data_IF_666502696794
#
_entry.id   IF_666502696794
#
_cell.length_a   1.000
_cell.length_b   1.000
_cell.length_c   1.000
_cell.angle_alpha   90.00
_cell.angle_beta   90.00
_cell.angle_gamma   90.00
#
_symmetry.space_group_name_H-M   'P 1'
#
loop_
_entity.id
_entity.type
_entity.pdbx_description
1 polymer ?
#
# COMPACT_ATOMS: atom_id res chain seq x y z
N UNK A 1 -7.37 -23.12 -6.03
CA UNK A 1 -5.78 -22.87 -6.03
C UNK A 1 -5.51 -21.79 -6.54
N UNK A 2 -5.32 -20.38 -6.15
CA UNK A 2 -4.44 -19.79 -7.48
C UNK A 2 -3.04 -20.24 -6.84
N UNK A 3 -2.82 -20.56 -8.57
CA UNK A 3 -1.39 -21.01 -8.24
C UNK A 3 -0.53 -19.83 -8.43
N UNK A 4 0.27 -19.41 -8.15
CA UNK A 4 1.72 -18.71 -8.16
C UNK A 4 2.16 -19.40 -9.23
N UNK A 5 1.88 -19.31 -10.23
CA UNK A 5 2.51 -19.81 -11.58
C UNK A 5 3.70 -18.44 -11.78
N UNK A 6 4.93 -18.79 -11.80
CA UNK A 6 5.58 -18.00 -12.46
C UNK A 6 5.36 -17.95 -13.85
N UNK A 7 4.08 -17.39 -14.42
CA UNK A 7 4.02 -16.78 -15.49
C UNK A 7 5.08 -15.72 -16.05
N UNK A 8 6.06 -16.34 -16.79
CA UNK A 8 6.53 -15.60 -17.54
C UNK A 8 5.91 -14.46 -18.54
N UNK A 9 6.40 -13.06 -17.78
CA UNK A 9 5.64 -11.55 -18.10
C UNK A 9 5.16 -12.21 -19.83
N UNK A 10 4.50 -11.74 -20.56
CA UNK A 10 4.24 -11.19 -21.99
C UNK A 10 5.30 -10.69 -22.06
N UNK A 11 5.76 -10.77 -23.30
CA UNK A 11 6.80 -9.64 -24.02
C UNK A 11 6.62 -8.10 -24.52
N UNK A 12 4.88 -8.54 -24.24
CA UNK A 12 4.45 -7.25 -24.42
C UNK A 12 4.30 -6.20 -23.27
N UNK A 13 4.22 -6.80 -22.27
CA UNK A 13 4.28 -6.13 -20.79
C UNK A 13 5.44 -6.07 -20.02
N UNK A 14 6.81 -7.24 -20.67
CA UNK A 14 8.13 -6.61 -20.17
C UNK A 14 9.03 -5.36 -21.86
N UNK A 15 8.46 -5.10 -22.57
CA UNK A 15 9.11 -4.04 -23.68
C UNK A 15 8.25 -2.83 -23.33
N UNK A 16 6.62 -2.97 -22.83
CA UNK A 16 6.51 -1.51 -22.31
C UNK A 16 6.96 -1.08 -20.79
N UNK A 17 7.15 -1.94 -20.07
CA UNK A 17 7.93 -1.89 -18.80
C UNK A 17 8.89 -0.96 -19.11
N UNK A 18 10.09 -1.66 -19.77
CA UNK A 18 11.29 -1.19 -20.32
C UNK A 18 11.06 0.14 -20.75
N UNK A 19 10.60 0.61 -21.65
CA UNK A 19 10.34 1.56 -22.41
C UNK A 19 9.77 2.60 -21.29
N UNK A 20 8.46 2.50 -20.65
CA UNK A 20 8.30 3.16 -19.55
C UNK A 20 9.03 3.40 -18.32
N UNK A 21 10.29 2.58 -18.01
CA UNK A 21 11.23 2.70 -16.60
C UNK A 21 12.31 4.10 -18.12
N UNK A 22 11.99 3.35 -18.95
CA UNK A 22 13.81 4.24 -19.83
C UNK A 22 13.03 6.01 -19.72
N UNK A 23 12.01 5.82 -20.67
CA UNK A 23 11.12 7.51 -20.53
C UNK A 23 11.45 8.35 -19.39
N UNK A 24 10.49 7.41 -17.87
CA UNK A 24 10.86 8.19 -16.90
C UNK A 24 12.53 8.43 -16.09
N UNK A 25 13.09 7.83 -15.70
CA UNK A 25 14.38 7.47 -15.75
C UNK A 25 15.01 8.98 -16.10
N UNK A 26 15.15 9.07 -17.96
CA UNK A 26 15.68 10.38 -18.82
C UNK A 26 15.05 11.52 -18.32
N UNK A 27 14.05 11.50 -17.49
CA UNK A 27 13.25 12.93 -17.22
C UNK A 27 13.06 13.20 -16.19
N UNK A 28 13.28 12.54 -15.05
CA UNK A 28 12.68 12.50 -13.59
C UNK A 28 13.92 13.54 -12.70
N UNK A 29 15.60 13.66 -13.05
CA UNK A 29 16.25 14.24 -12.46
C UNK A 29 16.07 14.86 -11.11
N UNK A 30 15.83 15.82 -11.16
CA UNK A 30 15.97 17.19 -9.96
C UNK A 30 14.60 17.87 -9.76
N UNK A 31 13.55 17.35 -10.86
CA UNK A 31 12.22 17.63 -10.97
C UNK A 31 11.69 17.19 -9.94
N UNK A 32 9.85 17.89 -10.13
CA UNK A 32 8.99 17.41 -9.40
C UNK A 32 8.14 16.09 -10.34
N UNK A 33 7.60 15.42 -9.53
CA UNK A 33 7.01 14.71 -10.18
C UNK A 33 5.90 14.91 -11.12
N UNK A 34 5.47 15.80 -11.05
CA UNK A 34 4.19 16.58 -11.53
C UNK A 34 5.11 16.75 -12.77
N UNK A 35 5.58 17.67 -12.88
CA UNK A 35 6.67 18.55 -14.03
C UNK A 35 6.69 17.21 -14.57
N UNK A 36 7.71 16.26 -14.35
CA UNK A 36 7.44 15.29 -15.16
C UNK A 36 6.85 14.46 -15.74
N UNK A 37 5.46 14.23 -15.03
CA UNK A 37 4.21 14.15 -15.73
C UNK A 37 3.65 14.72 -17.14
N UNK A 38 4.01 16.15 -16.79
CA UNK A 38 3.51 16.59 -17.73
C UNK A 38 4.21 16.78 -19.15
N UNK A 39 5.61 16.72 -18.81
CA UNK A 39 6.96 16.69 -19.79
C UNK A 39 6.66 15.44 -20.75
N UNK A 40 6.58 14.30 -20.07
CA UNK A 40 6.21 13.13 -20.86
C UNK A 40 4.86 13.03 -21.67
N UNK A 41 3.96 13.69 -21.01
CA UNK A 41 2.84 13.84 -22.02
C UNK A 41 2.54 14.17 -23.06
N UNK A 42 2.91 15.92 -22.87
CA UNK A 42 3.39 16.65 -24.08
C UNK A 42 4.26 15.77 -25.19
N UNK A 43 5.73 15.15 -24.72
CA UNK A 43 5.98 14.64 -25.66
C UNK A 43 5.10 13.33 -26.42
N UNK A 44 4.69 12.09 -25.59
CA UNK A 44 3.98 11.07 -26.05
C UNK A 44 2.93 12.14 -27.21
N UNK A 45 2.10 13.13 -26.81
CA UNK A 45 1.07 13.47 -27.44
C UNK A 45 1.71 14.16 -29.05
N UNK A 46 3.05 14.30 -29.11
CA UNK A 46 3.78 14.99 -29.89
C UNK A 46 4.74 14.02 -31.08
N UNK A 47 5.01 12.82 -30.23
CA UNK A 47 5.64 11.79 -31.33
C UNK A 47 4.42 10.99 -32.00
N UNK A 48 4.95 10.93 -32.92
CA UNK A 48 4.40 9.49 -34.19
C UNK A 48 4.28 8.31 -33.73
N UNK A 49 3.50 7.75 -32.89
CA UNK A 49 3.48 6.95 -32.86
C UNK A 49 1.54 6.10 -32.64
N UNK A 50 1.46 4.52 -33.20
CA UNK A 50 -0.25 4.31 -32.96
C UNK A 50 -0.96 4.25 -31.31
N UNK A 51 -1.96 4.88 -31.99
CA UNK A 51 -2.72 5.17 -30.91
C UNK A 51 -2.73 4.26 -29.54
N UNK A 52 -2.76 3.08 -30.06
CA UNK A 52 -2.69 1.47 -29.17
C UNK A 52 -0.86 1.38 -28.69
N UNK A 53 -0.34 1.45 -28.95
CA UNK A 53 0.86 1.75 -28.74
C UNK A 53 1.20 2.81 -27.34
N UNK A 54 0.34 4.66 -27.85
CA UNK A 54 0.30 5.77 -26.51
C UNK A 54 -0.60 5.25 -25.46
N UNK A 55 -1.47 4.10 -25.88
CA UNK A 55 -2.19 3.86 -24.99
C UNK A 55 -1.47 2.38 -24.07
N UNK A 56 -0.85 1.97 -24.32
CA UNK A 56 -0.10 1.13 -23.49
C UNK A 56 1.14 1.72 -22.75
N UNK A 57 1.82 2.90 -23.07
CA UNK A 57 2.82 3.42 -22.99
C UNK A 57 2.41 4.43 -21.61
N UNK A 58 1.05 4.69 -21.79
CA UNK A 58 0.67 5.58 -21.11
C UNK A 58 -0.12 4.61 -19.80
N UNK A 59 -0.63 3.48 -19.45
CA UNK A 59 -0.82 2.35 -18.78
C UNK A 59 0.43 2.41 -17.87
N UNK A 60 1.66 2.18 -18.79
CA UNK A 60 3.31 1.36 -18.27
C UNK A 60 3.68 3.23 -17.04
N UNK A 61 3.39 3.71 -17.75
CA UNK A 61 3.64 5.30 -17.15
C UNK A 61 3.00 5.44 -15.64
N UNK A 62 1.85 5.35 -15.76
CA UNK A 62 0.59 5.57 -14.81
C UNK A 62 0.77 5.17 -13.48
N UNK A 63 1.52 3.31 -13.73
CA UNK A 63 1.94 2.67 -13.05
C UNK A 63 3.14 3.08 -12.07
N UNK A 64 3.88 3.59 -13.15
CA UNK A 64 5.46 4.32 -12.43
C UNK A 64 4.78 5.37 -11.57
N UNK A 65 4.16 6.28 -12.07
CA UNK A 65 3.53 7.59 -11.40
C UNK A 65 3.52 7.03 -10.25
N UNK A 66 2.98 6.28 -9.84
CA UNK A 66 1.81 6.22 -8.75
C UNK A 66 2.72 5.38 -7.47
N UNK A 67 3.60 4.38 -8.14
CA UNK A 67 4.24 3.78 -7.65
C UNK A 67 5.37 4.81 -7.01
N UNK A 68 5.74 5.86 -7.91
CA UNK A 68 6.87 6.74 -7.37
C UNK A 68 6.15 7.48 -6.14
N UNK A 69 4.60 7.96 -6.18
CA UNK A 69 3.53 8.68 -5.51
C UNK A 69 3.85 8.09 -4.00
N UNK A 70 3.59 6.08 -4.07
CA UNK A 70 3.36 5.97 -2.97
C UNK A 70 4.70 5.53 -1.94
N UNK A 71 5.59 5.79 -2.98
CA UNK A 71 6.80 5.97 -2.56
C UNK A 71 7.36 7.33 -1.24
N UNK A 72 7.18 8.05 -2.74
CA UNK A 72 7.59 9.77 -1.97
C UNK A 72 6.49 9.86 -0.63
N UNK A 73 5.31 9.66 -0.79
CA UNK A 73 4.55 9.38 0.72
C UNK A 73 5.02 8.83 1.74
N UNK A 74 5.48 7.55 1.37
CA UNK A 74 5.97 6.56 2.58
C UNK A 74 7.23 7.70 3.28
N UNK A 75 7.85 7.80 2.18
CA UNK A 75 9.27 8.51 2.75
C UNK A 75 9.09 9.89 3.30
N UNK A 76 7.88 11.04 2.93
CA UNK A 76 7.40 11.89 3.35
C UNK A 76 7.56 11.84 5.07
N UNK A 77 7.32 10.89 5.20
CA UNK A 77 6.89 10.73 6.86
C UNK A 77 7.73 10.40 7.59
N UNK A 78 8.87 10.58 7.24
CA UNK A 78 10.24 10.43 7.96
C UNK A 78 11.10 11.59 8.17
N UNK A 79 10.24 12.91 7.66
CA UNK A 79 10.43 14.11 8.02
C UNK A 79 9.91 15.00 8.98
N UNK A 80 10.49 15.13 10.09
CA UNK A 80 9.88 15.82 11.17
C UNK A 80 9.81 17.19 10.28
N UNK A 81 8.65 18.05 10.54
CA UNK A 81 8.49 19.16 10.17
C UNK A 81 8.71 20.24 10.84
N UNK A 82 9.34 21.21 10.65
CA UNK A 82 9.24 22.12 12.04
C UNK A 82 7.66 22.77 12.25
N UNK A 83 7.17 23.16 13.42
CA UNK A 83 5.84 23.48 13.53
C UNK A 83 6.55 25.22 13.25
N UNK A 84 5.41 25.40 11.82
CA UNK A 84 5.67 27.01 11.30
C UNK A 84 5.26 27.55 12.67
N UNK A 85 6.24 28.57 13.42
CA UNK A 85 6.35 29.60 13.67
C UNK A 85 5.85 30.86 13.15
N UNK A 86 4.29 31.21 13.23
CA UNK A 86 3.62 32.51 12.75
C UNK A 86 4.41 33.75 12.80
N UNK A 87 4.88 33.83 13.44
CA UNK A 87 6.28 34.91 13.31
C UNK A 87 7.43 35.10 12.17
N UNK A 88 7.45 34.36 11.45
CA UNK A 88 8.85 34.52 10.55
C UNK A 88 8.29 34.16 9.09
N UNK A 89 8.03 35.41 8.68
CA UNK A 89 7.77 35.33 7.46
C UNK A 89 8.54 34.80 6.38
N UNK A 90 10.13 34.73 7.01
CA UNK A 90 11.07 34.42 5.64
C UNK A 90 10.71 33.07 5.36
N UNK A 91 10.12 32.08 5.69
CA UNK A 91 10.06 30.63 5.50
C UNK A 91 9.15 30.27 4.37
N UNK A 92 8.91 31.65 3.53
CA UNK A 92 8.04 30.92 2.21
C UNK A 92 8.59 30.69 0.85
N UNK A 93 10.14 30.56 1.29
CA UNK A 93 10.77 29.81 0.08
C UNK A 93 12.19 28.73 0.36
N UNK A 94 11.74 28.03 1.59
CA UNK A 94 12.60 26.55 2.09
C UNK A 94 11.68 25.67 1.29
N UNK A 95 12.09 24.64 0.25
CA UNK A 95 11.53 23.58 0.13
C UNK A 95 11.36 22.92 1.24
N UNK A 96 10.07 21.82 0.98
CA UNK A 96 9.39 21.41 2.58
C UNK A 96 11.05 19.88 2.54
N UNK A 97 11.70 19.96 3.71
CA UNK A 97 12.32 18.85 3.54
C UNK A 97 11.48 17.06 2.68
N UNK A 98 10.86 17.10 2.55
CA UNK A 98 10.22 16.32 1.47
C UNK A 98 10.41 16.63 0.13
N UNK A 99 10.66 17.05 -0.37
CA UNK A 99 11.02 17.86 -1.52
C UNK A 99 12.31 17.20 -1.89
N UNK A 100 13.18 16.79 -0.60
CA UNK A 100 14.92 16.37 -1.15
C UNK A 100 14.42 15.12 -2.00
N UNK A 101 13.12 14.12 -1.77
CA UNK A 101 13.09 12.77 -1.54
C UNK A 101 13.53 12.96 -3.52
N UNK A 102 13.11 13.52 -4.06
CA UNK A 102 13.62 13.73 -5.77
C UNK A 102 14.93 14.01 -5.82
N UNK A 103 15.87 14.07 -4.82
CA UNK A 103 17.54 14.07 -5.13
C UNK A 103 17.51 12.57 -4.97
N UNK A 104 16.57 11.36 -4.81
CA UNK A 104 17.02 10.21 -4.72
C UNK A 104 16.52 9.27 -5.97
N UNK A 105 15.49 9.79 -7.08
CA UNK A 105 14.71 9.09 -7.95
C UNK A 105 15.61 8.38 -8.70
N UNK A 106 16.97 8.86 -9.06
CA UNK A 106 17.91 8.30 -9.96
C UNK A 106 18.47 6.84 -8.93
N UNK A 107 18.59 6.57 -7.40
CA UNK A 107 18.70 5.67 -6.77
C UNK A 107 17.79 4.46 -6.86
N UNK A 108 16.24 4.58 -7.54
CA UNK A 108 15.23 3.83 -6.72
C UNK A 108 15.80 2.53 -7.88
N UNK A 109 15.81 1.02 -7.09
CA UNK A 109 15.63 -0.23 -7.66
C UNK A 109 14.17 -0.92 -7.67
N UNK A 110 13.87 -0.89 -9.08
CA UNK A 110 12.63 -1.56 -9.54
C UNK A 110 12.86 -3.30 -9.44
N UNK A 111 11.63 -3.98 -8.83
CA UNK A 111 11.96 -5.29 -8.81
C UNK A 111 11.63 -5.64 -9.63
N UNK A 112 12.51 -6.92 -10.29
CA UNK A 112 11.95 -7.83 -11.64
C UNK A 112 10.63 -7.79 -12.28
N UNK A 113 10.37 -7.83 -13.24
CA UNK A 113 9.35 -7.70 -13.90
C UNK A 113 8.03 -7.29 -12.71
N UNK A 114 8.36 -6.16 -12.37
CA UNK A 114 6.99 -5.81 -11.74
C UNK A 114 7.22 -4.24 -12.00
N UNK A 115 6.12 -3.36 -11.77
CA UNK A 115 6.12 -1.77 -11.40
C UNK A 115 5.99 -1.39 -9.88
N UNK A 116 7.06 -2.50 -9.02
CA UNK A 116 7.08 -2.04 -7.98
C UNK A 116 8.65 -1.62 -7.47
N UNK A 117 8.87 -0.89 -6.49
CA UNK A 117 9.84 -0.51 -6.03
C UNK A 117 10.19 -1.71 -5.14
N UNK A 118 11.53 -1.98 -4.59
CA UNK A 118 12.13 -2.76 -3.93
C UNK A 118 13.02 -1.78 -2.86
N UNK A 119 12.19 -1.01 -2.19
CA UNK A 119 12.05 -0.40 -0.82
C UNK A 119 13.52 -0.10 -0.04
N UNK A 120 13.85 -1.50 0.25
CA UNK A 120 14.80 -1.95 1.46
C UNK A 120 16.14 -2.11 0.31
N UNK A 121 15.94 -2.39 -1.00
CA UNK A 121 17.51 -2.15 -1.73
C UNK A 121 17.82 -1.05 -2.12
N UNK A 122 16.40 0.04 -2.32
CA UNK A 122 16.51 1.01 -2.50
C UNK A 122 17.04 1.84 -1.55
N UNK A 123 16.81 1.42 -0.30
CA UNK A 123 17.07 2.50 0.84
C UNK A 123 18.75 2.29 1.04
N UNK A 124 19.06 0.90 1.00
CA UNK A 124 20.68 0.46 0.89
C UNK A 124 21.60 1.29 0.25
N UNK A 125 20.44 1.27 -1.48
CA UNK A 125 21.34 1.83 -1.83
C UNK A 125 21.42 3.73 -1.94
N UNK A 126 20.61 4.05 -1.37
CA UNK A 126 20.71 6.02 -1.18
C UNK A 126 21.68 5.82 -0.17
N UNK A 127 21.49 4.86 1.26
CA UNK A 127 22.17 5.00 2.16
C UNK A 127 24.07 5.06 1.68
N UNK A 128 24.61 3.94 0.92
CA UNK A 128 26.12 3.60 0.57
C UNK A 128 26.39 4.67 -0.22
N UNK A 129 24.96 5.29 -1.16
CA UNK A 129 25.91 6.63 -2.43
C UNK A 129 25.54 7.55 -2.33
N UNK A 130 24.17 8.02 -2.21
CA UNK A 130 23.71 9.20 -2.03
C UNK A 130 24.04 9.93 -0.48
N UNK A 131 23.99 9.44 0.41
CA UNK A 131 23.75 9.86 1.97
C UNK A 131 25.52 9.50 2.80
N UNK A 132 26.17 9.01 2.11
CA UNK A 132 27.72 8.67 2.55
C UNK A 132 27.89 9.68 3.52
N UNK A 133 28.24 10.81 3.32
CA UNK A 133 28.03 12.10 4.09
C UNK A 133 27.09 12.45 4.91
N UNK A 134 25.80 12.09 5.09
CA UNK A 134 24.65 12.48 5.27
C UNK A 134 24.01 11.70 6.63
N UNK A 135 25.09 11.00 8.02
CA UNK A 135 24.78 10.30 8.56
C UNK A 135 23.72 10.51 9.06
N UNK A 136 22.52 11.60 9.55
CA UNK A 136 21.16 11.69 10.18
C UNK A 136 20.25 10.85 9.03
N UNK A 137 20.62 11.06 7.59
CA UNK A 137 19.65 10.61 6.32
C UNK A 137 19.87 8.82 6.65
N UNK A 138 20.91 8.79 6.80
CA UNK A 138 21.39 7.46 6.94
C UNK A 138 20.57 6.44 8.23
N UNK A 139 20.94 7.26 9.54
CA UNK A 139 20.14 6.72 10.42
C UNK A 139 18.54 6.86 10.65
N UNK A 140 17.68 7.63 9.95
CA UNK A 140 16.78 7.43 9.88
C UNK A 140 16.21 6.18 8.85
N UNK A 141 16.90 6.53 8.06
CA UNK A 141 16.13 4.96 6.71
C UNK A 141 16.82 3.58 7.41
N UNK A 142 18.06 3.25 8.26
CA UNK A 142 18.05 2.54 9.14
C UNK A 142 17.14 2.20 10.22
N UNK A 143 16.68 2.98 10.77
CA UNK A 143 15.74 2.99 11.68
C UNK A 143 14.01 2.78 10.95
N UNK A 144 14.02 3.25 9.79
CA UNK A 144 12.74 2.84 8.89
C UNK A 144 12.75 1.75 8.61
N UNK A 145 14.04 0.90 7.94
CA UNK A 145 14.26 -0.31 7.41
C UNK A 145 14.40 -1.24 8.28
N UNK A 146 14.85 -1.01 9.89
CA UNK A 146 15.70 -1.78 10.56
C UNK A 146 16.71 -2.79 10.25
N UNK A 147 17.73 -1.73 9.97
CA UNK A 147 18.72 -1.99 9.61
C UNK A 147 19.93 -2.24 10.39
N UNK A 148 19.73 -3.43 10.66
CA UNK A 148 20.34 -3.62 12.40
C UNK A 148 22.06 -3.46 12.33
N UNK A 149 22.63 -3.78 11.08
CA UNK A 149 24.21 -3.83 11.60
C UNK A 149 24.37 -2.38 10.67
N UNK A 150 24.12 -1.30 10.41
CA UNK A 150 24.23 -0.03 10.71
C UNK A 150 23.66 0.49 12.43
N UNK A 151 22.70 0.12 12.39
CA UNK A 151 22.13 0.62 13.82
C UNK A 151 23.04 0.01 14.76
N UNK A 152 23.67 -0.87 14.96
CA UNK A 152 24.77 -1.73 15.73
C UNK A 152 26.11 -1.60 15.98
N UNK A 153 26.16 -0.69 14.69
CA UNK A 153 27.69 -0.39 14.05
C UNK A 153 28.40 0.55 14.94
N UNK A 154 29.51 1.16 14.50
CA UNK A 154 30.22 2.05 14.91
C UNK A 154 29.43 3.21 14.38
N UNK A 155 28.57 3.24 13.22
CA UNK A 155 28.26 3.94 12.23
C UNK A 155 27.57 5.41 13.21
N UNK A 156 26.77 4.82 13.90
CA UNK A 156 25.98 5.70 15.20
C UNK A 156 26.51 5.60 16.41
N UNK A 157 27.26 6.36 17.30
CA UNK A 157 27.96 6.29 18.38
C UNK A 157 27.21 6.83 19.28
N UNK A 158 27.53 7.42 20.67
CA UNK A 158 26.65 7.44 21.56
C UNK A 158 26.17 9.49 21.55
N UNK A 159 27.31 10.11 21.20
CA UNK A 159 27.32 11.65 20.37
C UNK A 159 26.94 11.74 19.69
N UNK A 160 26.85 11.27 18.63
CA UNK A 160 25.97 11.22 17.25
C UNK A 160 24.31 11.12 17.19
N UNK A 161 24.28 9.88 18.19
CA UNK A 161 22.85 9.53 18.72
C UNK A 161 22.14 10.57 19.69
N UNK A 162 22.36 11.25 20.80
CA UNK A 162 22.47 12.19 21.29
C UNK A 162 22.33 13.50 20.65
N UNK A 163 22.55 13.68 19.44
CA UNK A 163 22.98 14.80 18.48
C UNK A 163 21.64 14.61 17.74
N UNK A 164 21.30 13.57 17.14
CA UNK A 164 20.07 13.00 16.59
C UNK A 164 18.46 13.83 17.56
N UNK A 165 18.90 12.83 18.64
CA UNK A 165 17.25 12.90 19.29
C UNK A 165 17.43 14.21 19.53
N UNK A 166 18.44 15.41 20.08
CA UNK A 166 17.65 16.74 19.88
C UNK A 166 17.00 16.81 18.90
N UNK A 167 17.27 16.42 17.64
CA UNK A 167 16.76 16.99 16.23
C UNK A 167 15.38 16.23 15.59
N UNK A 168 15.50 14.73 16.07
CA UNK A 168 14.60 13.68 15.72
C UNK A 168 13.21 13.39 16.94
N UNK A 169 13.54 13.55 18.19
CA UNK A 169 13.10 13.15 19.40
C UNK A 169 11.33 13.54 19.07
N UNK A 170 10.41 13.21 19.55
CA UNK A 170 8.92 13.48 19.06
C UNK A 170 8.70 12.58 18.13
N UNK A 171 9.11 12.00 16.77
CA UNK A 171 8.50 11.20 16.14
C UNK A 171 8.56 9.76 16.49
N UNK A 172 7.20 9.30 16.49
CA UNK A 172 7.48 7.69 17.10
C UNK A 172 8.57 6.77 17.03
N UNK A 173 8.68 6.59 15.33
CA UNK A 173 9.75 5.79 14.77
C UNK A 173 10.99 5.84 15.71
N UNK A 174 11.62 7.05 16.28
CA UNK A 174 13.16 7.87 16.32
C UNK A 174 13.35 7.43 17.84
N UNK A 175 11.96 8.07 18.88
CA UNK A 175 11.46 7.60 19.80
C UNK A 175 11.87 6.31 20.36
N UNK A 176 11.38 4.94 19.52
CA UNK A 176 11.66 3.78 19.58
C UNK A 176 12.89 3.45 19.49
N UNK A 177 13.66 3.61 18.69
CA UNK A 177 14.89 3.66 18.27
C UNK A 177 15.96 4.07 19.17
N UNK A 178 15.77 5.38 19.82
CA UNK A 178 16.83 5.71 20.91
C UNK A 178 16.92 5.45 22.31
N UNK A 179 15.55 4.58 22.57
CA UNK A 179 15.19 3.91 23.71
C UNK A 179 15.96 2.26 23.73
N UNK A 180 15.92 1.99 22.33
CA UNK A 180 16.59 0.58 22.12
C UNK A 180 17.88 0.66 22.36
N UNK A 181 18.76 1.92 21.42
CA UNK A 181 19.87 2.09 21.44
C UNK A 181 20.46 3.26 22.73
N UNK A 182 19.97 3.52 23.36
CA UNK A 182 20.44 4.02 24.98
C UNK A 182 21.48 3.78 25.71
N UNK A 183 22.12 2.62 25.44
CA UNK A 183 23.22 1.90 26.09
C UNK A 183 22.79 1.02 27.42
N UNK A 184 21.78 1.02 27.84
CA UNK A 184 21.59 0.21 28.60
C UNK A 184 21.18 -1.06 28.64
N UNK A 185 21.83 -2.07 29.65
CA UNK A 185 21.89 -3.45 29.04
C UNK A 185 20.35 -4.25 29.14
N UNK A 186 19.61 -3.49 29.90
CA UNK A 186 18.28 -4.40 29.74
C UNK A 186 17.27 -3.34 28.56
N UNK A 187 17.87 -2.63 27.74
CA UNK A 187 16.71 -1.53 27.18
C UNK A 187 15.90 -2.48 26.23
N UNK A 188 16.85 -3.70 25.57
CA UNK A 188 15.64 -4.35 24.95
C UNK A 188 14.70 -5.18 25.47
N UNK A 189 15.18 -5.86 26.61
CA UNK A 189 14.47 -6.98 27.41
C UNK A 189 12.97 -6.45 27.61
N UNK A 190 13.23 -4.69 28.09
CA UNK A 190 12.23 -4.06 29.07
C UNK A 190 11.24 -3.22 27.99
N UNK A 191 12.19 -3.17 26.66
CA UNK A 191 10.76 -2.73 25.39
C UNK A 191 9.87 -4.08 24.79
N UNK A 192 10.56 -5.21 24.76
CA UNK A 192 9.63 -6.09 24.72
C UNK A 192 9.30 -7.23 25.76
N UNK A 193 8.89 -6.68 26.69
CA UNK A 193 8.47 -6.96 28.17
C UNK A 193 7.07 -7.46 28.05
N UNK A 194 6.56 -8.87 28.30
CA UNK A 194 5.59 -9.53 27.97
C UNK A 194 4.03 -9.46 28.35
N UNK A 195 4.52 -9.01 29.96
CA UNK A 195 3.37 -8.69 30.74
C UNK A 195 2.38 -8.59 31.01
N UNK A 196 1.67 -7.14 29.62
CA UNK A 196 0.86 -6.99 29.34
C UNK A 196 -0.12 -7.49 28.01
N UNK A 197 -1.64 -7.53 27.95
CA UNK A 197 -1.86 -7.39 26.92
C UNK A 197 -1.65 -6.93 25.24
N UNK A 198 -1.44 -5.51 26.21
CA UNK A 198 -0.54 -4.14 25.41
C UNK A 198 0.46 -4.03 25.27
N UNK A 199 1.78 -3.87 24.30
CA UNK A 199 2.69 -3.51 24.69
C UNK A 199 2.80 -1.80 24.87
N UNK A 200 4.17 -1.44 25.22
CA UNK A 200 4.45 -0.73 26.05
C UNK A 200 4.05 0.44 24.81
N UNK A 201 3.77 2.07 25.23
CA UNK A 201 3.23 3.29 24.58
C UNK A 201 4.13 2.95 23.35
N UNK A 202 5.55 3.39 23.55
CA UNK A 202 6.89 3.80 22.28
C UNK A 202 6.42 2.64 21.57
N UNK A 203 6.65 1.16 22.04
CA UNK A 203 6.86 -0.02 21.11
C UNK A 203 5.28 0.22 20.26
N UNK A 204 3.93 0.05 20.63
CA UNK A 204 2.98 0.69 19.81
C UNK A 204 2.85 1.35 18.91
N UNK A 205 3.21 2.71 19.38
CA UNK A 205 3.24 3.88 18.66
C UNK A 205 3.89 3.76 16.76
N UNK A 206 5.30 2.90 17.32
CA UNK A 206 6.23 2.78 16.27
C UNK A 206 6.28 1.56 15.43
N UNK A 207 5.07 0.56 15.89
CA UNK A 207 4.64 -0.29 15.64
C UNK A 207 3.33 -0.14 14.74
N UNK A 208 2.47 0.37 15.02
CA UNK A 208 1.25 1.61 14.30
C UNK A 208 1.82 1.90 13.21
N UNK A 209 2.95 2.90 13.46
CA UNK A 209 3.40 3.60 12.48
C UNK A 209 3.78 3.30 11.37
N UNK A 210 4.93 1.84 11.62
CA UNK A 210 5.45 0.44 10.48
C UNK A 210 4.33 0.38 9.90
N UNK A 211 2.88 -0.26 10.27
CA UNK A 211 1.93 -0.90 9.94
C UNK A 211 1.45 0.16 8.65
N UNK A 212 1.32 1.41 9.24
CA UNK A 212 0.12 2.57 8.30
C UNK A 212 0.86 3.19 7.47
N UNK A 213 2.53 2.72 7.66
CA UNK A 213 3.51 3.44 6.77
C UNK A 213 4.06 2.47 5.67
N UNK A 214 3.69 1.52 5.93
CA UNK A 214 4.29 0.18 4.78
C UNK A 214 5.61 0.06 5.14
N UNK A 215 6.32 -0.07 6.41
CA UNK A 215 7.86 -0.47 6.56
C UNK A 215 7.86 -1.87 6.79
N UNK A 216 7.85 -2.44 5.83
CA UNK A 216 7.78 -4.24 5.94
C UNK A 216 9.00 -4.81 7.03
N UNK A 217 9.78 -4.49 6.47
CA UNK A 217 11.42 -4.95 7.57
C UNK A 217 11.08 -4.07 8.81
N UNK A 218 10.70 -3.08 9.43
CA UNK A 218 10.41 -2.88 10.58
C UNK A 218 8.64 -3.54 11.48
N UNK A 219 7.75 -3.80 10.63
CA UNK A 219 6.88 -4.65 10.80
C UNK A 219 7.13 -6.15 11.70
N UNK A 220 7.79 -6.51 10.24
CA UNK A 220 8.13 -7.78 10.73
C UNK A 220 9.62 -8.30 11.82
N UNK A 221 10.44 -7.34 11.97
CA UNK A 221 11.53 -7.37 13.46
C UNK A 221 10.45 -7.05 14.43
N UNK A 222 9.22 -5.93 14.48
CA UNK A 222 8.71 -5.90 15.78
C UNK A 222 7.59 -7.12 15.93
N UNK A 223 7.07 -7.38 14.56
CA UNK A 223 6.15 -8.49 15.12
C UNK A 223 7.00 -9.80 15.55
N UNK A 224 7.98 -10.64 15.08
CA UNK A 224 8.98 -11.52 15.83
C UNK A 224 9.50 -11.47 17.49
N UNK A 225 9.24 -10.20 18.07
CA UNK A 225 9.61 -9.94 19.34
C UNK A 225 8.70 -9.73 20.23
N UNK A 226 7.21 -9.74 19.78
CA UNK A 226 5.76 -9.74 20.71
C UNK A 226 5.12 -10.63 20.49
N UNK A 227 4.16 -10.75 21.74
CA UNK A 227 3.31 -11.79 21.78
C UNK A 227 2.37 -12.21 20.63
N UNK A 228 1.45 -13.27 20.52
CA UNK A 228 0.11 -13.55 20.24
C UNK A 228 -0.95 -12.55 20.29
N UNK A 229 -1.04 -12.15 21.42
CA UNK A 229 -2.47 -11.40 21.66
C UNK A 229 -1.70 -9.61 21.93
N UNK A 230 -0.87 -8.93 21.44
CA UNK A 230 -0.07 -8.16 21.69
C UNK A 230 -0.42 -7.59 19.58
N UNK A 231 0.14 -8.66 19.08
CA UNK A 231 0.15 -9.00 17.72
C UNK A 231 -1.22 -9.33 16.77
N UNK A 232 -2.50 -9.62 17.55
CA UNK A 232 -3.73 -9.30 17.33
C UNK A 232 -4.31 -8.32 17.60
N UNK A 233 -4.37 -7.90 18.92
CA UNK A 233 -4.30 -6.23 19.27
C UNK A 233 -4.29 -4.96 18.28
N UNK A 234 -2.70 -5.30 17.96
CA UNK A 234 -2.47 -4.10 17.25
C UNK A 234 -3.07 -4.45 15.52
N UNK A 235 -2.58 -5.41 15.08
CA UNK A 235 -2.87 -5.79 13.90
C UNK A 235 -3.98 -5.38 13.56
N UNK A 236 -5.06 -5.41 14.19
CA UNK A 236 -6.58 -5.67 14.08
C UNK A 236 -6.81 -4.54 14.22
N UNK A 237 -6.17 -3.55 15.20
CA UNK A 237 -6.59 -2.19 15.26
C UNK A 237 -6.02 -1.30 14.00
N UNK A 238 -4.89 -2.10 13.31
CA UNK A 238 -4.36 -1.01 12.56
C UNK A 238 -4.96 -1.64 10.83
N UNK A 239 -5.55 -2.68 10.86
CA UNK A 239 -5.93 -3.92 9.62
C UNK A 239 -7.08 -2.53 9.03
N UNK A 240 -8.41 -2.23 9.27
CA UNK A 240 -8.94 -1.21 8.54
C UNK A 240 -8.04 -0.25 8.20
N UNK A 241 -6.84 0.39 8.38
CA UNK A 241 -6.46 1.70 7.85
C UNK A 241 -6.31 0.87 6.78
N UNK A 242 -5.08 -0.27 6.75
CA UNK A 242 -4.43 -0.79 5.86
C UNK A 242 -5.10 -1.26 4.70
N UNK A 243 -5.87 -1.84 5.01
CA UNK A 243 -7.34 -2.00 3.39
C UNK A 243 -8.05 -1.09 3.34
N UNK A 244 -8.02 0.20 3.98
CA UNK A 244 -8.53 1.70 3.13
C UNK A 244 -7.50 2.05 2.55
N UNK A 245 -6.00 2.51 3.02
CA UNK A 245 -5.06 3.38 1.95
C UNK A 245 -4.54 2.13 0.83
N UNK A 246 -4.86 0.56 1.32
CA UNK A 246 -4.66 -0.20 0.22
C UNK A 246 -3.41 0.11 -0.76
N UNK A 247 -2.03 0.17 -0.27
CA UNK A 247 -1.04 0.78 -0.91
C UNK A 247 0.27 0.06 -0.80
N UNK A 248 0.32 -0.95 0.38
CA UNK A 248 1.51 -1.48 0.70
C UNK A 248 2.19 -3.02 0.83
N UNK A 249 2.00 -3.48 -0.59
CA UNK A 249 1.38 -4.83 -0.40
C UNK A 249 2.27 -6.08 0.82
N UNK A 250 3.38 -5.52 0.43
CA UNK A 250 4.12 -6.50 0.93
C UNK A 250 3.64 -5.97 2.94
N UNK A 251 3.19 -5.38 3.69
CA UNK A 251 2.75 -5.32 4.85
C UNK A 251 1.17 -5.85 4.44
N UNK A 252 0.62 -5.44 3.57
CA UNK A 252 -0.73 -6.28 3.58
C UNK A 252 -0.89 -7.24 3.06
N UNK A 253 -0.04 -8.16 2.75
CA UNK A 253 -0.08 -9.74 2.30
C UNK A 253 0.28 -10.16 4.02
N UNK A 254 1.42 -9.56 4.12
CA UNK A 254 2.01 -10.05 5.39
C UNK A 254 0.80 -10.41 7.01
N UNK A 255 0.40 -9.42 6.85
CA UNK A 255 -0.42 -8.99 7.80
C UNK A 255 -1.39 -9.68 7.84
N UNK A 256 -2.61 -9.98 6.59
CA UNK A 256 -3.05 -10.77 6.22
C UNK A 256 -2.95 -12.35 6.21
N UNK A 257 -1.58 -12.88 6.24
CA UNK A 257 -1.82 -14.31 6.50
C UNK A 257 -1.55 -14.01 7.83
N UNK A 258 -0.87 -13.18 8.50
CA UNK A 258 -0.35 -13.57 9.89
C UNK A 258 -1.86 -13.20 11.10
N UNK A 259 -2.52 -12.39 10.28
CA UNK A 259 -4.27 -12.19 11.06
C UNK A 259 -5.52 -13.50 11.05
N UNK A 260 -4.98 -13.61 9.25
CA UNK A 260 -6.43 -14.88 9.63
C UNK A 260 -5.64 -15.81 10.27
N UNK A 261 -4.38 -16.17 10.12
CA UNK A 261 -4.01 -17.24 11.18
C UNK A 261 -4.52 -17.30 12.91
N UNK A 262 -4.40 -15.91 12.96
CA UNK A 262 -5.17 -15.94 14.82
C UNK A 262 -6.11 -15.79 14.51
N UNK A 263 -7.55 -14.80 13.42
CA UNK A 263 -8.60 -15.09 13.87
C UNK A 263 -9.17 -14.43 12.45
N UNK A 264 -9.62 -15.62 11.39
CA UNK A 264 -9.93 -15.37 9.98
C UNK A 264 -11.23 -14.48 9.94
N UNK A 265 -12.19 -14.95 11.01
CA UNK A 265 -13.94 -14.70 10.97
C UNK A 265 -13.79 -13.08 11.45
N UNK A 266 -13.17 -13.03 12.24
CA UNK A 266 -12.77 -11.19 12.99
C UNK A 266 -12.19 -10.65 11.82
N UNK A 267 -11.09 -11.14 11.02
CA UNK A 267 -10.47 -10.25 9.87
C UNK A 267 -11.46 -9.91 8.60
N UNK A 268 -11.85 -11.00 8.50
CA UNK A 268 -13.03 -11.11 7.16
C UNK A 268 -14.28 -9.87 7.72
N UNK A 269 -15.20 -9.97 8.85
CA UNK A 269 -15.78 -8.58 8.81
C UNK A 269 -15.33 -7.67 8.86
N UNK A 270 -14.29 -7.15 9.60
CA UNK A 270 -13.93 -5.79 9.12
C UNK A 270 -13.46 -5.99 7.95
N UNK A 271 -12.29 -6.77 6.87
CA UNK A 271 -12.32 -6.39 5.38
C UNK A 271 -14.11 -6.08 4.68
N UNK A 272 -14.66 -6.54 4.86
CA UNK A 272 -15.99 -6.67 4.55
C UNK A 272 -16.70 -4.93 4.83
N UNK A 273 -16.69 -4.68 5.23
CA UNK A 273 -16.65 -2.57 5.76
C UNK A 273 -16.39 -1.77 4.83
N UNK A 274 -14.72 -2.31 4.58
CA UNK A 274 -13.94 -1.60 3.88
C UNK A 274 -14.20 -1.87 2.10
N UNK A 275 -13.85 -3.54 2.05
CA UNK A 275 -14.02 -3.47 0.84
C UNK A 275 -15.51 -3.35 0.23
N UNK A 276 -15.96 -3.66 0.95
CA UNK A 276 -18.11 -3.22 0.25
C UNK A 276 -18.20 -2.07 0.21
N UNK A 277 -17.57 -1.01 0.67
CA UNK A 277 -17.61 0.44 0.72
C UNK A 277 -17.08 1.28 -0.38
N UNK A 278 -15.46 0.27 -0.66
CA UNK A 278 -14.99 0.43 -1.86
C UNK A 278 -15.94 0.26 -3.07
N UNK A 279 -16.36 -0.98 -3.11
CA UNK A 279 -17.55 -1.64 -4.21
C UNK A 279 -18.39 -0.83 -4.39
N UNK A 280 -19.35 -0.28 -3.27
CA UNK A 280 -20.24 0.91 -3.76
C UNK A 280 -19.60 2.17 -4.32
N UNK A 281 -18.30 2.80 -4.09
CA UNK A 281 -18.04 3.29 -4.71
C UNK A 281 -17.40 3.60 -6.34
N UNK A 282 -17.28 2.22 -6.64
CA UNK A 282 -17.02 1.72 -8.19
C UNK A 282 -18.07 2.10 -8.67
N UNK A 283 -19.19 1.45 -8.21
CA UNK A 283 -20.72 1.52 -8.58
C UNK A 283 -21.70 2.78 -9.26
N UNK A 284 -20.67 4.51 -8.43
CA UNK A 284 -21.65 5.35 -8.91
C UNK A 284 -20.63 6.12 -10.10
N UNK A 285 -22.08 6.12 -10.84
CA UNK A 285 -21.92 6.96 -12.07
C UNK A 285 -21.10 8.55 -12.21
N UNK A 286 -20.90 9.14 -11.44
CA UNK A 286 -20.80 10.73 -11.40
C UNK A 286 -19.31 10.45 -11.58
N UNK A 287 -18.32 9.67 -11.41
CA UNK A 287 -16.99 10.11 -11.49
C UNK A 287 -15.90 9.01 -12.29
N UNK A 288 -15.56 9.20 -13.05
CA UNK A 288 -14.70 8.02 -14.12
C UNK A 288 -13.95 7.75 -13.35
N UNK A 289 -12.66 8.90 -12.84
CA UNK A 289 -11.65 8.91 -11.79
C UNK A 289 -12.21 8.22 -10.88
N UNK A 290 -13.17 8.77 -10.04
CA UNK A 290 -13.29 7.80 -8.54
C UNK A 290 -13.35 6.48 -8.71
N UNK A 291 -14.02 5.80 -9.98
CA UNK A 291 -14.58 4.59 -10.36
C UNK A 291 -13.39 3.56 -10.72
N UNK A 292 -12.74 4.19 -11.29
CA UNK A 292 -11.28 3.62 -12.05
C UNK A 292 -10.00 3.38 -10.55
N UNK A 293 -10.36 4.29 -9.23
CA UNK A 293 -9.18 4.17 -8.38
C UNK A 293 -10.06 3.18 -7.66
N UNK A 294 -11.14 3.33 -7.23
CA UNK A 294 -12.13 2.22 -6.67
C UNK A 294 -11.87 0.79 -7.19
N UNK A 295 -11.73 0.87 -8.41
CA UNK A 295 -11.67 -1.04 -8.91
C UNK A 295 -10.09 -1.00 -8.90
N UNK A 296 -9.66 -0.39 -8.97
CA UNK A 296 -7.87 -0.67 -9.06
C UNK A 296 -7.66 -1.10 -7.52
N UNK A 297 -8.30 -0.71 -6.69
CA UNK A 297 -8.17 -1.04 -5.00
C UNK A 297 -8.96 -2.03 -4.73
N UNK A 298 -9.93 -2.33 -5.17
CA UNK A 298 -10.67 -3.51 -5.10
C UNK A 298 -9.88 -4.72 -5.77
N UNK A 299 -8.95 -4.36 -7.01
CA UNK A 299 -8.04 -5.78 -7.72
C UNK A 299 -6.86 -5.58 -6.36
N UNK A 300 -6.29 -4.64 -5.91
CA UNK A 300 -5.34 -4.38 -5.10
C UNK A 300 -5.51 -5.19 -3.85
N UNK A 301 -6.70 -5.16 -3.12
CA UNK A 301 -7.32 -5.82 -2.14
C UNK A 301 -7.04 -7.69 -2.22
N UNK A 302 -7.70 -8.00 -3.39
CA UNK A 302 -8.20 -9.13 -3.79
C UNK A 302 -6.62 -9.94 -4.22
N UNK A 303 -5.74 -9.38 -4.64
CA UNK A 303 -4.69 -9.73 -5.12
C UNK A 303 -3.62 -10.28 -4.37
N UNK A 304 -3.88 -9.34 -2.84
CA UNK A 304 -2.38 -9.51 -2.28
C UNK A 304 -2.93 -9.66 -0.51
N UNK A 305 -4.38 -10.31 -0.48
CA UNK A 305 -5.02 -10.81 0.60
C UNK A 305 -4.98 -12.34 0.65
N UNK A 306 -4.60 -13.44 1.36
CA UNK A 306 -4.85 -14.92 1.27
C UNK A 306 -6.14 -15.04 0.86
N UNK A 307 -6.30 -16.47 0.53
CA UNK A 307 -6.98 -17.31 -0.57
C UNK A 307 -8.16 -17.55 0.61
N UNK A 308 -7.92 -17.66 1.98
CA UNK A 308 -8.90 -17.76 2.96
C UNK A 308 -10.00 -16.82 3.49
N UNK A 309 -9.28 -15.23 3.26
CA UNK A 309 -10.28 -13.89 3.33
C UNK A 309 -10.55 -13.83 2.59
N UNK A 310 -10.58 -13.91 0.92
CA UNK A 310 -10.92 -13.72 -0.69
C UNK A 310 -11.99 -14.52 -0.79
N UNK A 311 -11.84 -15.46 -0.12
CA UNK A 311 -13.30 -16.61 -0.49
C UNK A 311 -14.40 -16.15 0.97
N UNK A 312 -13.72 -15.85 2.10
CA UNK A 312 -14.56 -15.32 2.71
C UNK A 312 -15.51 -13.91 2.42
N UNK A 313 -14.60 -13.05 2.06
CA UNK A 313 -15.26 -11.75 1.77
C UNK A 313 -16.40 -11.89 0.65
N UNK A 314 -15.72 -13.10 -0.47
CA UNK A 314 -16.87 -12.68 -1.29
C UNK A 314 -17.67 -13.92 -1.73
N UNK A 315 -17.85 -14.25 -0.67
CA UNK A 315 -19.43 -15.04 0.06
C UNK A 315 -19.82 -14.44 0.93
N UNK A 316 -19.65 -13.88 1.58
CA UNK A 316 -20.24 -12.86 2.69
C UNK A 316 -21.67 -12.16 1.92
N UNK A 317 -22.31 -12.16 2.94
CA UNK A 317 -23.91 -12.00 2.45
C UNK A 317 -24.77 -12.61 1.68
N UNK A 318 -24.35 -13.89 1.48
CA UNK A 318 -24.82 -14.45 0.70
C UNK A 318 -24.48 -13.90 -1.13
N UNK A 319 -22.89 -13.97 -1.38
CA UNK A 319 -22.35 -13.35 -2.31
C UNK A 319 -22.75 -11.88 -2.88
N UNK A 320 -23.13 -10.57 -2.24
CA UNK A 320 -23.70 -9.78 -2.12
C UNK A 320 -22.72 -9.18 -3.08
N UNK A 321 -21.55 -8.56 -2.84
CA UNK A 321 -21.11 -8.19 -3.49
C UNK A 321 -20.51 -8.12 -5.79
N UNK A 322 -20.82 -9.42 -5.36
CA UNK A 322 -20.36 -10.46 -6.53
C UNK A 322 -21.80 -10.38 -7.45
N UNK A 323 -22.94 -10.78 -6.87
CA UNK A 323 -24.26 -10.19 -7.34
C UNK A 323 -25.15 -8.33 -7.29
N UNK A 324 -23.99 -7.57 -6.74
CA UNK A 324 -24.40 -6.54 -7.18
C UNK A 324 -23.41 -5.91 -7.90
N UNK A 325 -22.59 -5.87 -8.86
CA UNK A 325 -21.58 -5.98 -9.31
C UNK A 325 -22.40 -6.58 -10.93
N UNK A 326 -23.32 -7.73 -10.91
CA UNK A 326 -23.57 -8.09 -11.83
C UNK A 326 -25.24 -7.51 -12.22
N UNK A 327 -26.02 -6.79 -11.35
CA UNK A 327 -27.26 -6.32 -11.03
C UNK A 327 -26.67 -4.50 -12.03
N UNK A 328 -25.63 -4.03 -10.98
CA UNK A 328 -24.86 -2.99 -12.24
C UNK A 328 -24.28 -2.77 -13.20
N UNK A 329 -24.45 -3.85 -13.81
CA UNK A 329 -23.79 -3.95 -15.20
C UNK A 329 -22.24 -3.66 -15.21
N UNK A 330 -21.46 -3.76 -14.11
CA UNK A 330 -20.22 -3.66 -13.45
C UNK A 330 -19.33 -4.39 -14.22
N UNK A 331 -18.98 -4.79 -15.72
CA UNK A 331 -18.61 -6.10 -16.32
C UNK A 331 -16.82 -6.45 -15.83
N UNK A 332 -16.07 -5.09 -15.80
CA UNK A 332 -14.44 -5.52 -14.71
C UNK A 332 -14.55 -5.61 -13.57
N UNK A 333 -15.33 -5.12 -12.58
CA UNK A 333 -15.72 -5.83 -11.31
C UNK A 333 -16.01 -6.93 -10.89
N UNK A 334 -17.03 -7.39 -11.92
CA UNK A 334 -17.67 -8.86 -11.99
C UNK A 334 -16.57 -9.63 -12.80
N UNK A 335 -16.13 -9.52 -13.59
CA UNK A 335 -14.99 -10.08 -14.25
C UNK A 335 -14.00 -10.28 -13.12
N UNK A 336 -13.44 -9.29 -12.42
CA UNK A 336 -12.71 -9.47 -10.95
C UNK A 336 -12.95 -10.25 -10.45
N UNK A 337 -14.06 -10.74 -9.82
CA UNK A 337 -14.44 -11.02 -8.55
C UNK A 337 -14.57 -12.59 -9.03
N UNK A 338 -14.79 -13.04 -10.45
CA UNK A 338 -14.72 -14.08 -10.53
C UNK A 338 -13.76 -15.01 -10.66
N UNK A 339 -12.41 -14.36 -11.26
CA UNK A 339 -11.13 -15.04 -11.08
C UNK A 339 -10.61 -15.12 -9.98
N UNK A 340 -11.24 -14.91 -8.58
CA UNK A 340 -11.38 -14.96 -6.95
C UNK A 340 -11.69 -16.64 -6.76
N UNK A 341 -13.05 -16.48 -7.29
CA UNK A 341 -13.56 -17.25 -7.14
C UNK A 341 -13.44 -19.22 -7.28
N UNK A 342 -13.76 -19.79 -6.59
CA UNK A 342 -13.46 -21.36 -6.52
C UNK A 342 -14.73 -21.95 -7.48
N UNK A 343 -14.41 -22.57 -8.52
CA UNK A 343 -15.55 -23.63 -9.39
C UNK A 343 -17.18 -23.68 -8.17
N UNK A 344 -16.91 -24.30 -7.32
CA UNK A 344 -18.36 -24.19 -6.39
C UNK A 344 -18.88 -22.88 -6.12
N UNK A 345 -18.48 -22.07 -5.61
CA UNK A 345 -18.92 -20.80 -5.27
C UNK A 345 -19.21 -20.02 -6.63
N UNK A 346 -18.78 -20.32 -8.24
CA UNK A 346 -19.15 -19.62 -9.45
C UNK A 346 -20.34 -20.51 -9.32
N UNK A 347 -20.67 -21.49 -9.47
CA UNK A 347 -22.21 -22.12 -9.22
C UNK A 347 -22.83 -21.76 -8.44
N UNK A 348 -22.63 -21.43 -6.83
CA UNK A 348 -23.39 -21.22 -5.97
C UNK A 348 -24.06 -19.78 -6.17
N UNK A 349 -22.99 -18.96 -7.13
CA UNK A 349 -23.25 -17.34 -7.51
C UNK A 349 -24.28 -17.42 -8.21
N UNK A 350 -23.98 -18.15 -9.68
CA UNK A 350 -24.64 -18.54 -10.56
C UNK A 350 -26.36 -18.89 -9.99
N UNK A 351 -26.80 -19.75 -9.20
CA UNK A 351 -28.04 -20.35 -8.63
C UNK A 351 -28.58 -18.52 -8.02
N UNK A 352 -27.57 -17.96 -7.46
CA UNK A 352 -28.22 -16.42 -6.46
C UNK A 352 -28.51 -15.38 -7.99
N UNK A 353 -27.62 -15.51 -9.05
CA UNK A 353 -28.21 -14.75 -9.79
C UNK A 353 -29.27 -15.00 -10.74
N UNK A 354 -29.49 -16.18 -11.12
CA UNK A 354 -30.72 -16.56 -11.69
C UNK A 354 -31.80 -16.49 -10.86
N UNK A 355 -31.72 -16.60 -9.45
CA UNK A 355 -33.02 -16.45 -8.47
C UNK A 355 -33.46 -14.72 -8.83
N UNK A 356 -32.46 -13.82 -8.47
CA UNK A 356 -32.48 -12.18 -8.70
C UNK A 356 -33.62 -11.91 -10.09
N UNK A 357 -32.58 -12.85 -11.26
CA UNK A 357 -33.27 -12.60 -12.60
C UNK A 357 -34.65 -12.96 -12.31
N UNK A 358 -35.19 -14.17 -12.14
CA UNK A 358 -36.00 -14.98 -11.74
C UNK A 358 -37.38 -13.79 -11.34
N UNK A 359 -36.89 -13.36 -10.20
CA UNK A 359 -37.64 -12.68 -9.57
C UNK A 359 -38.27 -11.01 -10.22
N UNK A 360 -36.90 -10.42 -11.03
CA UNK A 360 -37.34 -9.14 -11.80
C UNK A 360 -38.39 -9.79 -12.97
N UNK A 361 -38.06 -10.92 -13.35
CA UNK A 361 -39.41 -11.48 -14.27
C UNK A 361 -40.60 -11.58 -14.15
N UNK A 362 -40.58 -12.41 -13.14
CA UNK A 362 -42.08 -12.44 -12.37
C UNK A 362 -42.63 -11.38 -12.21
N UNK A 363 -41.91 -10.48 -11.35
CA UNK A 363 -42.46 -8.94 -11.59
C UNK A 363 -42.88 -7.95 -12.51
N UNK A 364 -42.10 -8.01 -13.32
CA UNK A 364 -42.56 -7.53 -14.78
C UNK A 364 -43.77 -8.29 -15.41
N UNK A 365 -44.32 -9.63 -15.22
CA UNK A 365 -45.15 -9.72 -15.05
C UNK A 365 -46.33 -9.73 -14.83
N UNK A 366 -45.97 -9.52 -13.25
CA UNK A 366 -47.21 -8.99 -12.34
C UNK A 366 -47.51 -7.69 -12.54
N UNK A 367 -46.55 -6.53 -12.82
CA UNK A 367 -46.59 -5.35 -13.23
C UNK A 367 -47.55 -5.39 -14.34
N UNK A 368 -47.24 -5.86 -15.32
CA UNK A 368 -48.04 -6.13 -17.13
C UNK A 368 -49.46 -6.44 -16.48
N UNK A 369 -49.84 -7.56 -15.68
CA UNK A 369 -50.64 -7.73 -15.40
C UNK A 369 -51.45 -6.95 -14.92
N UNK A 370 -51.16 -6.17 -13.47
CA UNK A 370 -51.37 -5.08 -12.68
C UNK A 370 -52.19 -4.29 -14.16
N UNK A 371 -50.92 -3.52 -14.49
CA UNK A 371 -51.47 -3.16 -16.09
C UNK A 371 -52.17 -2.93 -17.10
N UNK A 372 -52.54 -3.96 -17.08
CA UNK A 372 -53.37 -4.78 -17.90
C UNK A 372 -55.22 -5.39 -17.52
N UNK A 373 -55.24 -4.82 -16.02
CA UNK A 373 -56.51 -5.09 -15.57
C UNK A 373 -57.04 -3.67 -14.76
N UNK A 374 -56.07 -2.66 -15.39
CA UNK A 374 -56.40 -0.90 -15.24
C UNK A 374 -56.93 -0.94 -16.54
#
# INVERSE_FOLDING_TARGET
MASCSHEVPPLKFIATRFIALTVFQTNVHWRKLNEVIQIIRKWLQEVTLPALVKKQLLYGLSNIYREIERWNEKHAELFVEEKKNENNQRHLFRAHRKDHLRLFYGSIIWKQNKYEIDDRKTALRIISIDCADWPQMQFQLACAYAIHHLLHGQNFDKIRLRAFEKKLSGHCLYDFWFALLSGTTRAWEKMFETDGLAPKQTLSLAFQFSIVHGYFELVSFIWNQITDPQREFIGFLQWRRVCFKARHREVLHFLCEQLCAINASGLARITWNTFYQTLQNSLQVNDMRFREDAVLKLAFLLENCCPRLCNAILSMENFKAVTEAFIYDQHDVFTLFLEYLGPEQIKMTREQIDRIQGIKKSGILQMQRILSHQ
#
